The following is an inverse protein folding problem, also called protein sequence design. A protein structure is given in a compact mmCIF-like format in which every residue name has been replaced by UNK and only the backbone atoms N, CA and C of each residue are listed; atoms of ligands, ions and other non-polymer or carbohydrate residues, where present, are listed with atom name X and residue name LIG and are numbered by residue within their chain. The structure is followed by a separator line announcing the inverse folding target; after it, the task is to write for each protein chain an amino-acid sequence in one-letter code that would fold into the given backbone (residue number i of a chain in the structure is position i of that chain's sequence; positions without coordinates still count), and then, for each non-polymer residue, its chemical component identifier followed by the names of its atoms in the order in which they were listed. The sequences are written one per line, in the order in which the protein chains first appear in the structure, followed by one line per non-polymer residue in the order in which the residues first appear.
data_IF_730667584795
#
_entry.id   IF_730667584795
#
_cell.length_a   1.000
_cell.length_b   1.000
_cell.length_c   1.000
_cell.angle_alpha   90.00
_cell.angle_beta   90.00
_cell.angle_gamma   90.00
#
_symmetry.space_group_name_H-M   'P 1'
#
loop_
_entity.id
_entity.type
_entity.pdbx_description
1 polymer ?
#
# COMPACT_ATOMS: atom_id res chain seq x y z
N UNK A 1 -29.80 33.21 -27.85
CA UNK A 1 -30.07 32.32 -26.59
C UNK A 1 -28.78 32.44 -25.68
N UNK A 2 -28.65 33.10 -24.57
CA UNK A 2 -27.26 33.46 -23.33
C UNK A 2 -27.83 32.78 -22.20
N UNK A 3 -27.15 32.06 -21.71
CA UNK A 3 -27.45 31.51 -20.44
C UNK A 3 -26.00 31.94 -19.42
N UNK A 4 -26.40 33.28 -18.81
CA UNK A 4 -26.05 33.70 -17.75
C UNK A 4 -26.09 32.59 -16.75
N UNK A 5 -24.97 31.99 -15.88
CA UNK A 5 -25.40 31.43 -14.84
C UNK A 5 -24.59 31.96 -13.46
N UNK A 6 -25.61 32.59 -12.73
CA UNK A 6 -25.14 33.54 -12.14
C UNK A 6 -24.54 32.51 -10.57
N UNK A 7 -23.22 32.64 -10.35
CA UNK A 7 -23.04 31.69 -9.18
C UNK A 7 -23.39 32.88 -7.51
N UNK A 8 -23.65 32.38 -6.98
CA UNK A 8 -23.65 33.02 -5.11
C UNK A 8 -22.96 32.71 -4.35
N UNK A 9 -22.38 33.59 -4.06
CA UNK A 9 -22.09 33.66 -2.58
C UNK A 9 -22.20 32.95 -1.93
N UNK A 10 -21.36 32.33 -1.08
CA UNK A 10 -21.63 31.69 0.13
C UNK A 10 -20.65 32.15 1.06
N UNK A 11 -20.71 33.35 1.51
CA UNK A 11 -20.28 33.86 3.04
C UNK A 11 -20.61 33.33 3.96
N UNK A 12 -19.71 31.91 4.54
CA UNK A 12 -19.78 31.27 5.85
C UNK A 12 -19.08 32.01 6.72
N UNK A 13 -19.70 33.02 7.43
CA UNK A 13 -19.81 33.94 8.63
C UNK A 13 -18.73 32.99 9.74
N UNK A 14 -17.66 32.86 10.05
CA UNK A 14 -16.91 32.13 10.86
C UNK A 14 -16.81 33.28 12.10
N UNK A 15 -17.83 33.45 13.07
CA UNK A 15 -17.22 34.44 13.99
C UNK A 15 -16.27 34.14 14.78
N UNK A 16 -15.73 35.43 15.28
CA UNK A 16 -14.18 35.13 16.34
C UNK A 16 -14.91 36.13 17.29
N UNK A 17 -15.03 35.02 18.38
CA UNK A 17 -15.45 35.21 19.63
C UNK A 17 -13.81 36.15 20.05
N UNK A 18 -14.08 36.95 20.56
CA UNK A 18 -13.15 37.87 21.23
C UNK A 18 -13.69 37.63 22.58
N UNK A 19 -12.79 36.78 23.60
CA UNK A 19 -13.15 36.98 24.75
C UNK A 19 -11.95 37.76 25.31
N UNK A 20 -12.41 38.92 26.46
CA UNK A 20 -11.78 39.81 27.11
C UNK A 20 -11.66 39.51 28.03
N UNK A 21 -10.57 39.46 28.46
CA UNK A 21 -10.15 39.03 30.03
C UNK A 21 -10.66 39.59 31.25
N UNK A 22 -11.33 38.62 32.16
CA UNK A 22 -10.95 38.36 33.94
C UNK A 22 -11.86 37.55 34.32
N UNK A 23 -11.10 36.48 34.52
CA UNK A 23 -11.55 35.20 35.86
C UNK A 23 -10.44 34.00 35.51
N UNK A 24 -9.61 35.02 36.18
CA UNK A 24 -8.47 34.08 37.14
C UNK A 24 -8.98 33.47 38.44
N UNK A 25 -9.11 32.57 38.64
CA UNK A 25 -9.22 31.18 39.90
C UNK A 25 -11.10 31.13 40.31
N UNK A 26 -11.24 30.03 39.21
CA UNK A 26 -12.06 28.51 39.75
C UNK A 26 -13.02 28.33 38.55
N UNK A 27 -12.03 27.48 37.77
CA UNK A 27 -12.42 25.89 37.06
C UNK A 27 -11.22 25.33 36.60
N UNK A 28 -10.58 24.45 37.54
CA UNK A 28 -9.28 23.93 36.99
C UNK A 28 -10.24 22.37 37.57
N UNK A 29 -11.15 21.60 37.17
CA UNK A 29 -11.38 20.20 37.30
C UNK A 29 -12.45 19.94 36.40
N UNK A 30 -13.08 21.44 35.04
CA UNK A 30 -14.02 20.74 34.20
C UNK A 30 -13.33 20.99 32.67
N UNK A 31 -11.74 21.37 32.06
CA UNK A 31 -11.78 21.46 31.33
C UNK A 31 -10.69 20.20 30.87
N UNK A 32 -10.79 19.14 31.40
CA UNK A 32 -10.21 17.69 31.34
C UNK A 32 -11.34 16.77 30.67
N UNK A 33 -12.66 17.33 30.74
CA UNK A 33 -13.64 16.40 29.88
C UNK A 33 -13.80 16.85 28.51
N UNK A 34 -13.12 17.52 28.16
CA UNK A 34 -13.56 18.52 26.45
C UNK A 34 -12.75 18.00 26.06
N UNK A 35 -11.60 17.69 25.70
CA UNK A 35 -10.13 17.32 25.12
C UNK A 35 -9.92 16.12 25.07
N UNK A 36 -10.23 14.99 25.52
CA UNK A 36 -10.32 13.79 25.43
C UNK A 36 -11.39 13.45 24.01
N UNK A 37 -12.13 14.03 23.48
CA UNK A 37 -13.33 13.73 22.64
C UNK A 37 -12.97 14.02 21.22
N UNK A 38 -11.74 14.77 21.19
CA UNK A 38 -11.65 15.61 19.98
C UNK A 38 -9.80 14.91 18.81
N UNK A 39 -9.64 13.79 20.01
CA UNK A 39 -8.15 13.11 19.39
C UNK A 39 -8.52 11.75 18.95
N UNK A 40 -9.15 11.09 19.81
CA UNK A 40 -10.09 10.18 18.69
C UNK A 40 -11.15 10.07 17.34
N UNK A 41 -10.76 10.67 16.29
CA UNK A 41 -11.60 10.08 15.31
C UNK A 41 -10.56 10.59 14.20
N UNK A 42 -8.95 10.13 14.37
CA UNK A 42 -8.24 9.48 13.39
C UNK A 42 -9.12 8.22 12.76
N UNK A 43 -10.09 8.46 11.92
CA UNK A 43 -10.65 7.06 11.70
C UNK A 43 -10.01 5.87 10.95
N UNK A 44 -9.94 4.64 11.32
CA UNK A 44 -8.89 4.15 10.91
C UNK A 44 -9.12 3.60 9.49
N UNK A 45 -10.36 3.54 8.83
CA UNK A 45 -11.02 3.50 7.20
C UNK A 45 -9.38 4.29 6.62
N UNK A 46 -8.93 5.24 6.86
CA UNK A 46 -8.25 6.51 5.98
C UNK A 46 -6.58 5.62 5.92
N UNK A 47 -6.24 5.10 6.93
CA UNK A 47 -4.40 4.37 6.32
C UNK A 47 -4.97 3.21 5.77
N UNK A 48 -6.42 2.47 6.02
CA UNK A 48 -6.73 1.79 5.10
C UNK A 48 -6.70 1.97 3.67
N UNK A 49 -7.45 3.09 2.96
CA UNK A 49 -7.70 3.19 2.06
C UNK A 49 -6.41 3.62 1.47
N UNK A 50 -5.25 3.77 1.72
CA UNK A 50 -3.99 3.98 0.87
C UNK A 50 -2.85 3.26 0.79
N UNK A 51 -3.07 2.26 1.67
CA UNK A 51 -2.82 0.56 1.38
C UNK A 51 -3.37 -0.01 0.77
N UNK A 52 -4.84 -0.03 0.62
CA UNK A 52 -5.74 -0.17 -0.72
C UNK A 52 -5.38 -0.30 -2.22
N UNK A 53 -5.23 1.56 -2.16
CA UNK A 53 -4.70 2.09 -3.15
C UNK A 53 -3.02 2.04 -3.77
N UNK A 54 -2.25 1.52 -3.00
CA UNK A 54 -1.22 0.92 -3.45
C UNK A 54 -1.15 -0.34 -3.41
N UNK A 55 -2.30 -1.36 -2.95
CA UNK A 55 -2.34 -2.51 -3.43
C UNK A 55 -3.03 -2.72 -4.82
N UNK A 56 -4.26 -2.13 -4.93
CA UNK A 56 -4.33 -1.74 -6.62
C UNK A 56 -3.85 -1.17 -7.42
N UNK A 57 -2.97 -0.79 -7.21
CA UNK A 57 -1.98 -0.23 -7.86
C UNK A 57 -0.19 -1.45 -8.06
N UNK A 58 -0.15 -2.51 -7.15
CA UNK A 58 0.61 -3.37 -7.63
C UNK A 58 0.14 -4.59 -7.87
N UNK A 59 -1.07 -4.67 -7.52
CA UNK A 59 -2.55 -5.61 -8.21
C UNK A 59 -2.24 -5.36 -9.78
N UNK A 60 -2.53 -4.01 -10.09
CA UNK A 60 -2.54 -3.03 -11.82
C UNK A 60 -0.94 -3.52 -12.31
N UNK A 61 -0.07 -3.25 -11.51
CA UNK A 61 1.49 -3.44 -12.27
C UNK A 61 1.87 -5.07 -12.52
N UNK A 62 1.10 -5.88 -11.70
CA UNK A 62 1.93 -7.20 -11.81
C UNK A 62 0.94 -7.97 -12.92
N UNK A 63 -0.35 -7.30 -13.00
CA UNK A 63 -1.52 -7.90 -14.03
C UNK A 63 -0.30 -7.20 -15.76
N UNK A 64 -0.17 -5.81 -15.57
CA UNK A 64 0.82 -5.43 -16.40
C UNK A 64 2.03 -6.04 -17.04
N UNK A 65 2.69 -6.51 -16.02
CA UNK A 65 4.10 -6.85 -16.53
C UNK A 65 4.06 -7.96 -17.29
N UNK A 66 2.71 -8.83 -17.41
CA UNK A 66 2.32 -10.37 -17.37
C UNK A 66 2.30 -10.40 -19.32
N UNK A 67 2.68 -9.36 -19.86
CA UNK A 67 2.06 -9.37 -21.13
C UNK A 67 3.59 -9.12 -22.03
N UNK A 68 4.72 -10.43 -21.91
CA UNK A 68 5.43 -10.52 -22.99
C UNK A 68 4.23 -11.70 -24.24
N UNK A 69 4.24 -11.66 -25.34
CA UNK A 69 3.54 -12.74 -26.32
C UNK A 69 4.54 -13.71 -26.20
N UNK A 70 4.62 -14.40 -25.33
CA UNK A 70 4.74 -15.92 -25.50
C UNK A 70 3.80 -16.96 -25.46
N UNK A 71 3.70 -17.50 -26.78
CA UNK A 71 2.38 -17.78 -27.19
C UNK A 71 2.20 -19.16 -26.94
N UNK A 72 1.97 -18.87 -25.16
CA UNK A 72 2.32 -20.73 -24.16
C UNK A 72 0.43 -20.92 -24.46
N UNK A 73 0.11 -21.79 -25.40
CA UNK A 73 -1.21 -22.03 -25.44
C UNK A 73 -1.95 -22.67 -23.95
N UNK A 74 -2.18 -21.47 -23.79
CA UNK A 74 -3.20 -21.67 -22.28
C UNK A 74 -4.14 -22.86 -22.37
N UNK A 75 -4.38 -24.11 -22.05
CA UNK A 75 -5.57 -25.22 -22.53
C UNK A 75 -6.86 -24.43 -22.14
N UNK A 76 -7.55 -24.48 -22.39
CA UNK A 76 -9.24 -23.64 -21.99
C UNK A 76 -9.42 -23.73 -21.39
N UNK A 77 -9.26 -22.97 -20.15
CA UNK A 77 -9.96 -23.13 -18.94
C UNK A 77 -11.75 -23.59 -19.31
N UNK A 78 -11.81 -24.43 -18.23
CA UNK A 78 -13.78 -25.11 -18.29
C UNK A 78 -14.58 -24.40 -18.00
N UNK A 79 -15.37 -23.54 -18.41
CA UNK A 79 -16.00 -22.69 -18.54
C UNK A 79 -17.49 -23.17 -17.20
N UNK A 80 -17.73 -22.18 -16.33
CA UNK A 80 -18.11 -22.72 -15.10
C UNK A 80 -19.57 -22.92 -15.69
N UNK A 81 -19.97 -24.65 -14.96
CA UNK A 81 -21.11 -24.84 -15.68
C UNK A 81 -22.34 -24.00 -15.94
N UNK A 82 -23.18 -24.13 -16.59
CA UNK A 82 -23.98 -23.66 -16.20
C UNK A 82 -25.32 -24.08 -15.58
N UNK A 83 -26.11 -23.59 -14.63
CA UNK A 83 -27.21 -24.34 -13.90
C UNK A 83 -27.78 -25.43 -14.58
N UNK A 84 -28.27 -25.32 -15.79
CA UNK A 84 -28.94 -25.99 -16.66
C UNK A 84 -28.27 -26.90 -16.95
N UNK A 85 -26.94 -27.24 -17.33
CA UNK A 85 -26.03 -28.06 -17.98
C UNK A 85 -26.05 -29.29 -16.35
N UNK A 86 -26.08 -28.73 -14.95
CA UNK A 86 -25.88 -29.43 -13.73
C UNK A 86 -27.08 -30.54 -13.98
N UNK A 87 -28.59 -29.44 -14.02
CA UNK A 87 -29.86 -30.16 -13.98
C UNK A 87 -29.84 -31.24 -15.07
N UNK A 88 -29.32 -30.84 -16.38
CA UNK A 88 -29.58 -32.23 -17.12
C UNK A 88 -28.38 -33.52 -17.04
N UNK A 89 -27.42 -32.98 -16.18
CA UNK A 89 -26.36 -34.40 -15.49
C UNK A 89 -27.35 -34.68 -14.37
N UNK A 90 -27.76 -34.28 -13.50
CA UNK A 90 -28.37 -34.98 -12.72
C UNK A 90 -29.46 -35.96 -13.20
N UNK A 91 -30.16 -35.95 -14.07
CA UNK A 91 -31.10 -36.50 -15.03
C UNK A 91 -30.77 -37.27 -15.89
N UNK A 92 -29.37 -37.52 -16.49
CA UNK A 92 -28.84 -38.12 -17.52
C UNK A 92 -27.75 -39.51 -16.75
N UNK A 93 -27.43 -39.18 -15.73
CA UNK A 93 -26.64 -39.81 -14.82
C UNK A 93 -27.39 -41.18 -14.62
N UNK A 94 -28.06 -41.12 -14.44
CA UNK A 94 -28.98 -42.67 -13.50
C UNK A 94 -29.41 -43.30 -14.75
N UNK A 95 -29.86 -42.76 -15.86
CA UNK A 95 -30.06 -43.48 -17.00
C UNK A 95 -28.64 -44.37 -17.84
N UNK A 96 -27.95 -43.48 -17.97
CA UNK A 96 -26.35 -43.36 -18.89
C UNK A 96 -25.87 -45.07 -17.89
N UNK A 97 -26.17 -44.94 -16.03
CA UNK A 97 -25.67 -45.81 -15.95
C UNK A 97 -26.44 -47.19 -15.57
N UNK A 98 -27.56 -46.91 -15.79
CA UNK A 98 -28.62 -47.77 -15.74
C UNK A 98 -28.30 -49.15 -17.24
N UNK A 99 -28.62 -48.55 -18.06
CA UNK A 99 -27.80 -48.43 -19.45
C UNK A 99 -26.29 -49.55 -19.59
N UNK A 100 -25.45 -48.71 -18.93
CA UNK A 100 -24.31 -49.65 -19.13
C UNK A 100 -24.36 -50.97 -18.35
N UNK A 101 -24.87 -50.58 -16.92
CA UNK A 101 -24.68 -51.72 -16.14
C UNK A 101 -26.04 -52.69 -17.05
N UNK A 102 -26.86 -52.44 -17.29
CA UNK A 102 -27.97 -53.69 -18.26
C UNK A 102 -27.55 -53.86 -19.33
N UNK A 103 -26.55 -53.54 -20.17
CA UNK A 103 -25.87 -53.72 -21.64
C UNK A 103 -24.80 -54.89 -21.31
N UNK A 104 -23.98 -54.41 -19.98
CA UNK A 104 -22.99 -55.42 -19.65
C UNK A 104 -23.47 -56.73 -18.97
N UNK A 105 -24.52 -57.00 -18.26
CA UNK A 105 -25.36 -57.78 -17.66
C UNK A 105 -25.41 -58.53 -19.08
N UNK A 106 -26.51 -57.88 -20.12
CA UNK A 106 -27.13 -58.58 -21.21
C UNK A 106 -25.73 -59.40 -22.49
N UNK A 107 -24.82 -58.69 -22.42
CA UNK A 107 -24.01 -58.71 -23.32
C UNK A 107 -22.91 -60.11 -22.39
N UNK A 108 -22.96 -60.47 -21.11
CA UNK A 108 -22.42 -61.30 -20.55
C UNK A 108 -23.33 -62.20 -20.71
N UNK A 109 -24.54 -62.15 -20.07
CA UNK A 109 -25.33 -63.56 -19.94
C UNK A 109 -25.70 -63.85 -21.93
N UNK A 110 -25.38 -63.09 -22.71
CA UNK A 110 -25.36 -63.37 -24.61
C UNK A 110 -23.81 -63.92 -24.47
N UNK A 111 -22.75 -63.92 -24.04
CA UNK A 111 -21.68 -64.57 -23.77
C UNK A 111 -21.74 -65.82 -23.20
N UNK A 112 -22.51 -65.97 -22.28
CA UNK A 112 -22.39 -67.30 -21.46
C UNK A 112 -23.15 -67.92 -22.43
N UNK A 113 -24.34 -68.04 -23.00
CA UNK A 113 -25.61 -69.08 -23.45
C UNK A 113 -24.90 -69.11 -25.20
N UNK A 114 -24.32 -68.25 -25.67
CA UNK A 114 -24.42 -68.12 -27.28
C UNK A 114 -22.94 -67.84 -27.58
N UNK A 115 -22.07 -67.40 -26.55
CA UNK A 115 -20.53 -67.22 -26.67
C UNK A 115 -19.86 -68.07 -27.74
N UNK A 116 -18.54 -67.90 -28.28
CA UNK A 116 -17.83 -69.04 -29.19
C UNK A 116 -17.31 -69.48 -27.66
N UNK A 117 -16.94 -70.72 -28.11
CA UNK A 117 -16.23 -71.48 -26.91
C UNK A 117 -14.73 -70.66 -26.83
N UNK A 118 -14.37 -70.43 -25.67
CA UNK A 118 -13.10 -69.29 -25.37
C UNK A 118 -12.20 -70.74 -26.17
N UNK A 119 -11.54 -70.04 -27.05
CA UNK A 119 -10.25 -70.66 -27.87
C UNK A 119 -9.21 -70.63 -27.01
N UNK A 120 -9.00 -71.36 -26.45
CA UNK A 120 -7.34 -71.45 -25.28
C UNK A 120 -6.42 -71.69 -26.52
N UNK A 121 -5.34 -70.67 -26.62
CA UNK A 121 -4.56 -70.94 -27.47
C UNK A 121 -3.54 -71.89 -26.94
N UNK A 122 -3.12 -72.68 -27.77
CA UNK A 122 -1.99 -73.60 -27.36
C UNK A 122 -0.69 -72.79 -27.08
N UNK A 123 0.16 -72.90 -25.73
CA UNK A 123 1.60 -72.51 -25.74
C UNK A 123 2.48 -73.23 -26.36
N UNK A 124 2.63 -72.88 -27.91
CA UNK A 124 3.89 -73.07 -28.59
C UNK A 124 5.20 -72.57 -28.35
N UNK A 125 5.74 -73.70 -27.84
CA UNK A 125 7.61 -73.53 -27.06
C UNK A 125 7.89 -73.10 -28.54
N UNK A 126 8.42 -71.92 -29.03
CA UNK A 126 9.16 -71.18 -30.04
C UNK A 126 10.38 -71.11 -29.53
N UNK A 127 11.50 -72.13 -30.41
CA UNK A 127 12.80 -72.32 -30.36
C UNK A 127 13.42 -71.00 -30.29
N UNK A 128 14.77 -70.56 -29.93
CA UNK A 128 15.24 -69.59 -29.13
C UNK A 128 16.34 -69.19 -30.74
N UNK A 129 15.39 -68.18 -31.52
CA UNK A 129 16.20 -67.57 -32.54
C UNK A 129 16.57 -66.14 -31.57
N UNK A 130 17.69 -65.92 -31.42
CA UNK A 130 18.11 -64.29 -30.88
C UNK A 130 17.52 -63.31 -31.29
N UNK A 131 16.65 -62.68 -30.43
CA UNK A 131 16.00 -61.28 -31.31
C UNK A 131 16.75 -59.74 -30.87
N UNK A 132 17.75 -59.95 -31.19
CA UNK A 132 18.63 -58.99 -30.80
C UNK A 132 18.87 -57.74 -31.79
N UNK A 133 18.44 -57.97 -32.89
CA UNK A 133 18.47 -56.93 -33.80
C UNK A 133 17.36 -55.68 -33.74
N UNK A 134 16.38 -56.33 -32.95
CA UNK A 134 14.76 -55.15 -33.41
C UNK A 134 15.07 -54.39 -32.12
N UNK A 135 15.37 -54.59 -30.97
CA UNK A 135 14.87 -53.94 -29.59
C UNK A 135 15.82 -52.69 -29.57
N UNK A 136 17.21 -52.69 -30.43
CA UNK A 136 17.67 -51.39 -30.21
C UNK A 136 17.13 -50.35 -30.35
N UNK A 137 16.41 -50.07 -30.80
CA UNK A 137 15.83 -48.34 -31.27
C UNK A 137 15.18 -47.70 -30.11
N UNK A 138 14.51 -48.71 -29.54
CA UNK A 138 13.49 -48.72 -28.69
C UNK A 138 14.34 -48.12 -27.08
N UNK A 139 15.20 -48.73 -26.76
CA UNK A 139 16.48 -48.22 -26.07
C UNK A 139 16.74 -47.27 -26.02
N UNK A 140 17.24 -46.65 -27.06
CA UNK A 140 17.81 -45.43 -27.22
C UNK A 140 16.61 -44.37 -27.41
N UNK A 141 15.74 -44.74 -27.79
CA UNK A 141 14.48 -43.87 -27.77
C UNK A 141 14.42 -43.00 -25.98
N UNK A 142 14.20 -44.38 -25.66
CA UNK A 142 14.21 -44.26 -23.92
C UNK A 142 15.00 -43.42 -23.15
N UNK A 143 16.37 -43.91 -23.83
CA UNK A 143 17.23 -42.82 -23.06
C UNK A 143 17.32 -41.08 -23.55
N UNK A 144 17.09 -41.14 -24.96
CA UNK A 144 16.61 -39.88 -25.04
C UNK A 144 15.60 -38.91 -24.15
N UNK A 145 14.50 -39.65 -24.25
CA UNK A 145 13.65 -39.47 -23.15
C UNK A 145 14.01 -39.11 -22.09
N UNK A 146 14.10 -39.87 -21.30
CA UNK A 146 15.00 -39.97 -19.91
C UNK A 146 15.89 -38.56 -20.14
N UNK A 147 16.42 -38.05 -20.99
CA UNK A 147 17.33 -37.13 -20.40
C UNK A 147 16.93 -35.82 -21.01
N UNK A 148 15.77 -35.68 -21.88
CA UNK A 148 15.06 -34.81 -21.90
C UNK A 148 14.13 -34.40 -20.50
N UNK A 149 13.37 -35.58 -19.95
CA UNK A 149 12.56 -35.39 -18.81
C UNK A 149 13.71 -34.89 -17.52
N UNK A 150 15.27 -35.25 -17.64
CA UNK A 150 16.40 -35.14 -16.57
C UNK A 150 16.45 -33.51 -16.71
N UNK A 151 16.53 -32.88 -18.19
CA UNK A 151 17.15 -31.73 -18.75
C UNK A 151 15.83 -31.01 -17.90
N UNK A 152 14.29 -31.29 -18.25
CA UNK A 152 13.45 -30.54 -18.12
C UNK A 152 13.29 -30.00 -15.90
N UNK A 153 13.86 -31.08 -15.60
CA UNK A 153 13.36 -31.41 -14.23
C UNK A 153 14.77 -30.11 -13.34
N UNK A 154 15.98 -30.35 -14.01
CA UNK A 154 17.18 -29.28 -14.05
C UNK A 154 17.10 -27.65 -13.66
N UNK A 155 16.55 -27.77 -15.39
CA UNK A 155 15.78 -26.40 -15.69
C UNK A 155 14.51 -25.90 -14.50
N UNK A 156 13.69 -26.64 -14.09
CA UNK A 156 12.01 -26.44 -13.30
C UNK A 156 12.63 -26.25 -11.96
N UNK A 157 14.09 -26.92 -11.58
CA UNK A 157 14.77 -26.50 -10.31
C UNK A 157 15.45 -25.39 -9.70
N UNK A 158 16.34 -25.05 -11.08
CA UNK A 158 17.05 -23.80 -11.56
C UNK A 158 16.19 -22.40 -10.88
N UNK A 159 14.74 -22.70 -11.70
CA UNK A 159 14.14 -21.64 -11.21
C UNK A 159 13.41 -21.44 -10.55
N UNK A 160 12.78 -22.08 -9.65
CA UNK A 160 12.09 -22.93 -8.19
C UNK A 160 13.52 -21.72 -7.01
N UNK A 161 15.02 -22.36 -7.51
CA UNK A 161 15.63 -21.57 -6.56
C UNK A 161 16.10 -20.52 -6.47
N UNK A 162 16.14 -20.00 -8.10
CA UNK A 162 16.28 -18.33 -8.36
C UNK A 162 14.93 -17.90 -7.66
N UNK A 163 14.06 -18.20 -8.23
CA UNK A 163 12.30 -17.36 -7.60
C UNK A 163 12.35 -17.02 -6.05
N UNK A 164 12.63 -18.30 -5.67
CA UNK A 164 13.14 -18.53 -3.58
C UNK A 164 13.60 -17.07 -3.33
N UNK A 165 15.27 -16.92 -3.94
CA UNK A 165 16.79 -16.29 -3.30
C UNK A 165 15.74 -14.93 -3.83
N UNK A 166 15.14 -14.67 -4.92
CA UNK A 166 14.64 -13.28 -5.48
C UNK A 166 13.72 -12.42 -4.46
N UNK A 167 12.46 -13.47 -3.65
CA UNK A 167 11.53 -13.38 -3.13
C UNK A 167 12.19 -13.03 -1.75
N UNK A 168 13.41 -14.17 -1.30
CA UNK A 168 13.73 -13.33 0.56
C UNK A 168 14.77 -12.30 0.45
N UNK A 169 15.66 -12.10 -1.58
CA UNK A 169 16.20 -10.35 -1.49
C UNK A 169 15.35 -9.52 -0.87
N UNK A 170 14.36 -9.30 -1.94
CA UNK A 170 13.00 -8.53 -1.87
C UNK A 170 12.27 -8.28 -0.33
N UNK A 171 12.26 -9.37 0.23
CA UNK A 171 11.65 -9.46 1.54
C UNK A 171 12.85 -8.70 2.71
N UNK A 172 13.97 -9.04 2.67
CA UNK A 172 15.23 -8.32 3.20
C UNK A 172 15.41 -7.02 3.09
N UNK A 173 15.08 -6.48 1.26
CA UNK A 173 15.04 -5.02 1.25
C UNK A 173 13.95 -4.47 2.00
N UNK A 174 12.46 -4.92 1.66
CA UNK A 174 10.95 -4.17 2.48
C UNK A 174 11.26 -4.29 3.83
N UNK A 175 11.79 -5.48 4.71
CA UNK A 175 12.27 -5.54 5.96
C UNK A 175 13.52 -4.11 6.55
N UNK A 176 14.40 -4.07 5.96
CA UNK A 176 15.71 -2.68 5.75
C UNK A 176 15.01 -1.33 5.97
N UNK A 177 14.18 -1.47 4.70
CA UNK A 177 13.13 -0.41 4.45
C UNK A 177 12.36 0.08 5.56
N UNK A 178 11.59 -0.83 6.20
CA UNK A 178 10.42 -0.59 7.41
C UNK A 178 11.08 -0.62 8.46
N UNK A 179 12.42 -0.94 9.08
CA UNK A 179 13.03 -0.81 9.76
C UNK A 179 13.77 0.67 10.18
N UNK A 180 14.07 0.88 8.38
CA UNK A 180 14.59 2.74 8.56
C UNK A 180 12.97 3.47 8.98
N UNK A 181 12.31 3.65 8.20
CA UNK A 181 11.02 3.70 8.62
C UNK A 181 11.01 4.33 9.84
N UNK A 182 10.96 3.40 10.63
CA UNK A 182 10.47 3.01 12.01
C UNK A 182 11.07 3.86 12.91
N UNK A 183 12.55 3.15 12.85
CA UNK A 183 13.93 4.30 13.46
C UNK A 183 14.06 5.29 13.23
N UNK A 184 13.23 6.26 12.07
CA UNK A 184 13.15 7.56 11.62
C UNK A 184 11.90 8.47 12.60
N UNK A 185 10.72 7.10 12.49
CA UNK A 185 9.52 7.91 12.99
C UNK A 185 9.67 7.82 14.83
N UNK A 186 10.26 6.94 15.10
CA UNK A 186 10.86 6.94 16.62
C UNK A 186 11.26 8.00 16.87
N UNK A 187 12.60 8.14 16.27
CA UNK A 187 13.34 10.08 16.78
C UNK A 187 12.48 11.26 16.44
N UNK A 188 11.55 10.78 15.71
CA UNK A 188 11.01 12.51 15.56
C UNK A 188 9.51 12.07 16.57
N UNK A 189 9.48 11.25 16.70
CA UNK A 189 8.45 10.93 18.30
C UNK A 189 9.56 11.67 19.69
N UNK A 190 10.40 11.46 19.60
CA UNK A 190 11.11 11.74 20.73
C UNK A 190 11.30 13.33 21.06
N UNK A 191 11.97 13.64 19.83
CA UNK A 191 12.10 15.29 19.46
C UNK A 191 11.06 15.98 19.30
N UNK A 192 9.63 15.45 19.25
CA UNK A 192 8.31 16.24 19.47
C UNK A 192 8.35 16.17 20.83
N UNK A 193 8.20 14.31 21.53
CA UNK A 193 8.16 15.03 23.20
C UNK A 193 8.76 15.95 23.75
N UNK A 194 10.22 15.63 23.39
CA UNK A 194 11.11 17.08 24.10
C UNK A 194 10.89 18.57 23.97
N UNK A 195 10.52 18.94 22.57
CA UNK A 195 10.26 20.31 22.19
C UNK A 195 9.10 20.71 22.88
N UNK A 196 7.85 19.31 22.62
CA UNK A 196 6.88 19.85 23.80
C UNK A 196 6.80 20.40 25.30
N UNK A 197 7.85 19.37 25.83
CA UNK A 197 8.12 19.52 27.21
C UNK A 197 9.15 21.14 27.27
N UNK A 198 10.18 21.40 26.51
CA UNK A 198 10.71 23.11 26.53
C UNK A 198 9.95 24.17 26.40
N UNK A 199 8.71 23.48 25.28
CA UNK A 199 7.96 24.98 24.73
C UNK A 199 7.44 26.04 26.20
N UNK A 200 7.95 26.94 25.97
CA UNK A 200 8.33 28.53 26.91
C UNK A 200 6.53 28.50 26.84
N UNK A 201 5.82 28.90 28.48
CA UNK A 201 5.06 30.02 28.22
C UNK A 201 4.61 30.99 27.72
N UNK A 202 3.61 31.08 26.65
CA UNK A 202 3.64 32.51 26.41
C UNK A 202 3.77 33.78 27.73
N UNK A 203 3.98 35.48 26.61
CA UNK A 203 4.63 36.23 27.66
C UNK A 203 2.91 36.84 27.79
N UNK A 204 2.63 36.56 29.19
CA UNK A 204 1.71 37.59 29.74
C UNK A 204 2.06 39.14 30.11
N UNK A 205 1.65 39.45 28.87
CA UNK A 205 2.54 41.08 28.98
C UNK A 205 1.76 41.76 28.31
N UNK A 206 1.89 43.29 28.51
CA UNK A 206 1.51 44.54 27.77
C UNK A 206 2.69 45.65 27.63
N UNK A 207 3.61 44.97 28.03
CA UNK A 207 4.68 45.75 28.10
C UNK A 207 5.99 46.20 25.93
N UNK A 208 5.80 46.91 25.41
CA UNK A 208 6.92 46.84 24.34
C UNK A 208 7.28 46.45 23.48
N UNK A 209 7.43 44.81 23.63
CA UNK A 209 8.62 44.33 22.75
C UNK A 209 7.73 42.92 22.23
N UNK A 210 6.60 42.65 21.72
CA UNK A 210 6.19 41.75 21.97
C UNK A 210 5.51 42.16 20.13
N UNK A 211 5.32 40.57 19.55
CA UNK A 211 4.69 40.22 18.13
C UNK A 211 3.87 39.56 18.45
N UNK A 212 2.63 40.24 17.58
CA UNK A 212 1.22 39.85 17.55
C UNK A 212 1.25 38.33 16.49
N UNK A 213 1.29 37.56 16.35
CA UNK A 213 1.19 36.19 15.35
C UNK A 213 0.23 35.40 15.07
N UNK A 214 -0.48 35.95 14.23
CA UNK A 214 -1.88 34.95 13.72
C UNK A 214 -1.45 33.92 12.97
N UNK A 215 -1.28 32.93 13.13
CA UNK A 215 -1.11 31.48 11.97
C UNK A 215 -2.79 31.68 11.81
N UNK A 216 -2.52 31.01 10.56
CA UNK A 216 -3.96 30.47 9.63
C UNK A 216 -3.36 29.42 9.13
N UNK A 217 -4.23 28.57 9.50
CA UNK A 217 -4.63 26.85 8.46
C UNK A 217 -5.47 26.91 7.60
N UNK A 218 -4.96 25.57 6.66
CA UNK A 218 -5.57 25.19 5.36
C UNK A 218 -7.27 24.92 6.23
N UNK A 219 -7.61 24.13 7.30
CA UNK A 219 -8.50 23.95 7.68
C UNK A 219 -9.76 25.35 8.24
N UNK A 220 -9.15 26.17 7.68
CA UNK A 220 -9.88 27.33 8.20
C UNK A 220 -9.25 28.15 10.11
N UNK A 221 -9.27 27.06 10.18
CA UNK A 221 -8.81 27.30 11.99
C UNK A 221 -7.27 28.64 11.98
N UNK A 222 -7.43 29.22 13.07
CA UNK A 222 -6.76 30.48 13.33
C UNK A 222 -6.46 30.62 14.73
N UNK A 223 -4.94 30.28 15.12
CA UNK A 223 -4.60 30.42 15.90
C UNK A 223 -3.38 31.47 16.09
N UNK A 224 -3.88 32.78 17.48
CA UNK A 224 -3.40 33.78 17.48
C UNK A 224 -2.37 33.71 19.08
N UNK A 225 -1.15 34.28 19.07
CA UNK A 225 -0.02 33.79 19.64
C UNK A 225 0.71 35.29 20.17
N UNK A 226 1.36 35.57 20.92
CA UNK A 226 2.08 36.87 21.24
C UNK A 226 3.30 36.09 21.47
N UNK A 227 4.71 36.48 20.93
CA UNK A 227 6.37 36.41 21.29
C UNK A 227 7.10 37.50 21.63
N UNK A 228 7.99 36.61 21.57
CA UNK A 228 8.76 38.21 21.83
C UNK A 228 10.07 38.44 20.49
N UNK A 229 9.92 39.79 20.27
CA UNK A 229 11.02 39.36 19.07
C UNK A 229 12.54 39.14 19.41
N UNK A 230 12.74 38.48 20.17
CA UNK A 230 14.07 38.12 20.28
C UNK A 230 13.84 36.33 20.60
N UNK A 231 12.61 36.07 20.22
CA UNK A 231 12.16 34.65 20.60
C UNK A 231 12.56 34.47 18.36
N UNK A 232 13.09 33.01 18.50
CA UNK A 232 13.57 32.40 17.21
C UNK A 232 12.12 31.61 16.87
N UNK A 233 11.60 31.14 15.14
CA UNK A 233 10.97 30.88 14.98
C UNK A 233 11.07 29.24 14.58
N UNK A 234 11.50 28.55 15.95
CA UNK A 234 12.10 27.02 15.82
C UNK A 234 10.82 25.60 15.60
N UNK A 235 9.45 26.55 15.89
CA UNK A 235 8.59 25.16 16.01
C UNK A 235 7.41 25.47 14.82
N UNK A 236 8.46 24.17 13.54
CA UNK A 236 7.33 24.26 12.41
C UNK A 236 6.71 22.56 12.06
N UNK A 237 5.55 22.08 12.07
CA UNK A 237 5.52 20.89 11.95
C UNK A 237 5.96 20.44 10.09
N UNK A 238 6.36 18.87 10.37
CA UNK A 238 6.64 18.13 9.01
C UNK A 238 6.45 18.60 7.45
N UNK A 239 5.53 18.20 7.07
CA UNK A 239 4.50 18.56 5.78
C UNK A 239 4.35 19.78 5.61
N UNK A 240 4.71 20.94 6.74
CA UNK A 240 4.00 22.24 6.30
C UNK A 240 5.07 23.30 6.22
N UNK A 241 4.83 24.20 5.05
CA UNK A 241 5.73 25.85 4.82
C UNK A 241 4.78 27.11 5.51
N UNK A 242 5.72 27.32 5.88
CA UNK A 242 5.39 29.09 6.77
C UNK A 242 5.51 30.12 5.83
N UNK A 243 4.12 30.69 5.09
CA UNK A 243 4.58 32.07 4.65
C UNK A 243 3.76 33.08 5.57
N UNK A 244 4.31 34.19 5.20
CA UNK A 244 3.98 35.56 5.21
C UNK A 244 2.83 36.41 4.35
N UNK A 245 2.20 36.94 4.71
CA UNK A 245 1.28 37.71 3.89
C UNK A 245 1.39 38.83 3.04
N UNK A 246 2.53 39.35 3.92
CA UNK A 246 2.78 41.01 3.07
C UNK A 246 4.12 41.39 3.75
N UNK A 247 5.39 42.04 3.10
CA UNK A 247 5.66 40.66 1.77
C UNK A 247 5.28 39.30 1.87
N UNK A 248 5.18 38.59 0.41
CA UNK A 248 4.77 36.75 0.63
C UNK A 248 6.73 36.28 0.91
N UNK A 249 6.72 36.24 2.20
CA UNK A 249 8.20 35.28 1.98
C UNK A 249 7.29 33.77 2.81
N UNK A 250 8.58 32.92 2.55
CA UNK A 250 8.82 31.58 3.06
C UNK A 250 9.54 31.75 4.13
N UNK A 251 9.10 31.12 5.26
CA UNK A 251 10.02 31.78 6.89
C UNK A 251 10.66 30.44 6.88
N UNK A 252 11.88 30.34 7.24
CA UNK A 252 12.54 29.14 7.55
C UNK A 252 12.19 28.81 9.30
N UNK A 253 11.81 27.81 9.24
CA UNK A 253 11.24 27.64 10.53
C UNK A 253 12.02 26.16 11.15
N UNK A 254 12.34 25.37 10.34
CA UNK A 254 12.84 24.08 10.71
C UNK A 254 14.21 24.31 11.23
N UNK A 255 14.36 23.49 12.43
CA UNK A 255 15.63 23.21 13.47
C UNK A 255 16.75 22.59 12.17
N UNK A 256 17.82 22.88 12.93
CA UNK A 256 18.95 22.32 12.37
C UNK A 256 18.82 20.68 12.55
N UNK A 257 18.35 20.03 13.78
CA UNK A 257 18.51 18.49 13.40
C UNK A 257 16.84 17.45 13.05
N UNK A 258 15.97 18.72 12.24
CA UNK A 258 14.85 18.25 11.61
C UNK A 258 15.20 18.66 10.30
N UNK A 259 16.73 19.15 9.74
CA UNK A 259 17.05 19.72 8.26
C UNK A 259 18.07 18.66 8.19
N UNK A 260 18.63 17.92 9.06
CA UNK A 260 19.75 17.11 9.05
C UNK A 260 19.01 15.32 8.83
N UNK A 261 17.79 15.42 9.58
CA UNK A 261 16.85 14.29 9.57
C UNK A 261 16.38 14.06 8.07
N UNK A 262 15.77 15.53 7.84
CA UNK A 262 15.38 14.92 6.41
C UNK A 262 15.84 15.47 4.92
N UNK A 263 16.55 16.39 4.98
CA UNK A 263 17.05 17.14 3.85
C UNK A 263 18.31 16.27 3.17
N UNK A 264 19.05 15.16 4.29
CA UNK A 264 19.95 14.86 3.91
C UNK A 264 20.13 13.57 2.64
N UNK A 265 18.67 12.72 2.39
CA UNK A 265 18.49 11.96 1.52
C UNK A 265 17.68 12.62 -0.25
N UNK A 266 17.45 13.83 -0.15
CA UNK A 266 16.80 14.38 -1.15
C UNK A 266 18.22 15.14 -1.98
N UNK A 267 18.37 14.57 -3.04
CA UNK A 267 19.08 15.76 -4.00
C UNK A 267 19.78 17.05 -3.95
N UNK A 268 20.57 17.26 -2.74
CA UNK A 268 21.53 18.95 -2.50
C UNK A 268 21.18 19.36 -3.38
N UNK A 269 19.83 20.03 -3.11
CA UNK A 269 19.80 21.30 -3.62
C UNK A 269 18.63 22.12 -3.11
N UNK A 270 18.99 22.74 -1.26
CA UNK A 270 18.61 23.36 -0.40
C UNK A 270 19.27 24.53 -1.03
N UNK A 271 19.45 25.72 -1.57
CA UNK A 271 20.40 26.53 -1.71
C UNK A 271 19.94 27.19 0.15
N UNK A 272 18.98 27.27 1.13
CA UNK A 272 19.44 28.54 1.57
C UNK A 272 19.37 27.79 3.22
N UNK A 273 21.20 27.84 3.34
CA UNK A 273 21.33 27.21 4.71
C UNK A 273 21.09 29.05 5.87
N UNK A 274 20.10 29.54 5.16
CA UNK A 274 20.02 30.56 6.62
C UNK A 274 19.99 30.14 7.87
N UNK A 275 20.51 30.62 8.68
CA UNK A 275 20.27 30.34 10.23
C UNK A 275 18.80 30.61 10.23
N UNK A 276 18.13 30.27 11.43
CA UNK A 276 17.06 30.61 11.64
C UNK A 276 16.89 32.00 12.47
N UNK A 277 16.08 32.73 11.84
CA UNK A 277 15.99 33.95 12.17
C UNK A 277 15.04 34.43 13.37
N UNK A 278 15.21 35.55 14.36
CA UNK A 278 14.54 35.96 15.13
C UNK A 278 13.37 36.97 14.51
N UNK A 279 12.30 36.53 15.24
CA UNK A 279 11.08 37.48 14.50
C UNK A 279 11.67 38.92 14.22
N UNK A 280 12.83 39.60 14.90
CA UNK A 280 13.06 40.59 14.83
C UNK A 280 13.61 41.13 13.32
N UNK A 281 14.56 39.23 13.08
CA UNK A 281 15.65 39.43 11.67
C UNK A 281 14.76 39.21 10.41
N UNK A 282 13.18 38.42 10.85
CA UNK A 282 12.58 38.18 9.76
C UNK A 282 11.51 39.60 9.78
N UNK A 283 12.12 40.73 9.99
CA UNK A 283 10.97 42.09 9.75
C UNK A 283 9.85 41.80 10.74
N UNK A 284 8.96 40.94 11.46
CA UNK A 284 7.96 40.70 12.21
C UNK A 284 8.09 41.92 13.17
N UNK A 285 7.46 42.79 13.30
CA UNK A 285 7.86 44.09 14.58
C UNK A 285 6.71 44.24 15.16
N UNK A 286 5.09 44.02 14.83
CA UNK A 286 3.91 44.52 15.18
C UNK A 286 2.94 43.24 15.52
N UNK A 287 2.44 42.71 14.06
CA UNK A 287 1.89 41.60 14.04
C UNK A 287 2.13 40.81 12.44
N UNK A 288 2.10 39.93 12.72
CA UNK A 288 2.00 39.18 11.44
C UNK A 288 1.08 38.41 11.05
N UNK A 289 0.75 37.91 9.74
CA UNK A 289 0.13 37.06 9.72
C UNK A 289 0.30 35.80 9.32
N UNK A 290 1.06 34.46 9.23
CA UNK A 290 1.38 33.41 8.88
C UNK A 290 0.25 32.22 8.23
N UNK A 291 0.51 32.23 7.15
CA UNK A 291 -0.68 31.08 6.45
C UNK A 291 0.64 30.08 6.48
N UNK A 292 -0.06 28.62 7.05
CA UNK A 292 0.19 27.50 7.11
C UNK A 292 -0.06 26.73 5.46
N UNK A 293 0.51 26.43 4.54
CA UNK A 293 0.56 25.96 3.38
C UNK A 293 1.32 24.30 3.91
N UNK A 294 0.19 23.63 3.31
CA UNK A 294 0.27 22.04 3.13
C UNK A 294 1.22 21.93 1.94
N UNK A 295 2.66 20.48 2.17
CA UNK A 295 3.07 21.11 1.06
C UNK A 295 2.61 19.42 0.20
N UNK A 296 1.93 18.58 0.77
CA UNK A 296 1.22 17.40 0.48
C UNK A 296 0.00 17.70 -0.56
N UNK A 297 -0.58 18.62 -0.52
CA UNK A 297 -2.20 19.06 -0.91
C UNK A 297 -1.79 19.36 -2.72
#
# INVERSE_FOLDING_TARGET
MSTKKTISEIEGTCQTSTYSGRFVALMKPLLLTCCESLVTRENPEVLQNEDNEVQELRRRAIISSKQEPTSTLVPPQPMPLTWSQWVQGIVVIPFQYFYSTTMDVLLFAYNLFFGPPSNRRPIDGGTHQNPQTAREPDVLADRIIMREQQKAYDKALAIDKQKTEQRKMEERRTREEADRAESKRAFLRQKREEVGATMRREPDGTEGDLVRIRISFPSCAKLERNFRHSDSLEDCPDNFSLFTNFPVKQLNCAPDWYRSAFCADADGSMENDEPIGTFAGAGLFKSANIVVRDNDA
#
